data_IF_252088769816
#
_entry.id   IF_252088769816
#
_cell.length_a   1.000
_cell.length_b   1.000
_cell.length_c   1.000
_cell.angle_alpha   90.00
_cell.angle_beta   90.00
_cell.angle_gamma   90.00
#
_symmetry.space_group_name_H-M   'P 1'
#
loop_
_entity.id
_entity.type
_entity.pdbx_description
1 polymer ?
#
# COMPACT_ATOMS: atom_id res chain seq x y z
N UNK A 1 -23.99 8.05 -7.93
CA UNK A 1 -23.49 7.84 -6.34
C UNK A 1 -24.37 7.58 -5.71
N UNK A 2 -25.56 6.99 -5.74
CA UNK A 2 -26.38 6.09 -4.63
C UNK A 2 -26.19 4.09 -5.25
N UNK A 3 -26.08 4.61 -6.91
CA UNK A 3 -26.15 2.89 -7.40
C UNK A 3 -24.50 2.32 -7.14
N UNK A 4 -23.24 3.88 -6.82
CA UNK A 4 -21.85 2.66 -6.63
C UNK A 4 -21.81 2.63 -5.26
N UNK A 5 -22.64 3.12 -3.86
CA UNK A 5 -22.78 2.64 -3.13
C UNK A 5 -23.47 1.63 -2.27
N UNK A 6 -23.94 1.12 -3.52
CA UNK A 6 -24.87 -0.15 -3.44
C UNK A 6 -24.07 -1.66 -4.19
N UNK A 7 -23.42 -1.80 -5.03
CA UNK A 7 -22.10 -2.18 -5.43
C UNK A 7 -20.92 -2.15 -4.24
N UNK A 8 -20.70 -1.28 -3.71
CA UNK A 8 -20.23 -0.94 -2.46
C UNK A 8 -20.55 -2.33 -0.86
N UNK A 9 -21.53 -2.51 -1.07
CA UNK A 9 -22.16 -3.20 -0.20
C UNK A 9 -22.33 -4.44 -0.87
N UNK A 10 -22.35 -5.59 -1.82
CA UNK A 10 -21.90 -6.75 -2.02
C UNK A 10 -20.77 -6.80 -2.00
N UNK A 11 -19.92 -5.72 -2.71
CA UNK A 11 -18.85 -6.10 -2.54
C UNK A 11 -17.46 -6.38 -1.04
N UNK A 12 -18.63 -5.21 -0.16
CA UNK A 12 -17.98 -5.75 1.32
C UNK A 12 -18.15 -7.06 1.88
N UNK A 13 -19.01 -8.32 1.49
CA UNK A 13 -18.67 -9.46 1.52
C UNK A 13 -17.50 -10.12 1.02
N UNK A 14 -17.06 -9.73 -0.02
CA UNK A 14 -15.81 -10.26 -0.38
C UNK A 14 -14.59 -9.32 0.15
N UNK A 15 -14.24 -7.79 0.24
CA UNK A 15 -13.94 -7.17 1.22
C UNK A 15 -13.35 -7.19 2.86
N UNK A 16 -14.76 -7.97 2.84
CA UNK A 16 -15.00 -8.64 4.39
C UNK A 16 -13.61 -9.73 4.76
N UNK A 17 -13.53 -10.65 3.77
CA UNK A 17 -12.44 -11.87 3.65
C UNK A 17 -11.09 -10.91 3.91
N UNK A 18 -10.57 -9.98 2.29
CA UNK A 18 -8.97 -9.24 2.87
C UNK A 18 -9.20 -8.44 4.11
N UNK A 19 -10.47 -7.80 3.91
CA UNK A 19 -10.51 -7.27 5.66
C UNK A 19 -10.38 -8.03 7.09
N UNK A 20 -10.42 -9.70 6.72
CA UNK A 20 -10.42 -10.56 8.41
C UNK A 20 -9.05 -10.65 8.48
N UNK A 21 -8.79 -11.12 6.83
CA UNK A 21 -6.55 -11.23 7.06
C UNK A 21 -6.17 -10.51 7.22
N UNK A 22 -6.23 -9.41 6.64
CA UNK A 22 -5.58 -7.74 6.84
C UNK A 22 -5.64 -7.77 8.19
N UNK A 23 -6.88 -7.74 9.09
CA UNK A 23 -6.77 -7.37 10.41
C UNK A 23 -6.27 -7.92 11.18
N UNK A 24 -6.04 -9.39 10.49
CA UNK A 24 -5.52 -10.89 11.41
C UNK A 24 -4.20 -10.11 11.49
N UNK A 25 -3.17 -9.53 10.16
CA UNK A 25 -2.25 -9.40 10.12
C UNK A 25 -1.64 -7.93 10.76
N UNK A 26 -2.61 -6.76 11.10
CA UNK A 26 -2.93 -5.57 11.75
C UNK A 26 -2.90 -6.22 13.07
N UNK A 27 -3.82 -6.99 13.77
CA UNK A 27 -3.56 -7.63 15.04
C UNK A 27 -2.28 -8.90 15.35
N UNK A 28 -2.04 -9.69 14.14
CA UNK A 28 -0.62 -10.54 14.78
C UNK A 28 0.39 -9.91 15.05
N UNK A 29 0.64 -8.28 14.09
CA UNK A 29 1.61 -7.68 14.12
C UNK A 29 2.11 -7.01 15.75
N UNK A 30 0.60 -7.07 16.54
CA UNK A 30 0.51 -6.93 18.13
C UNK A 30 0.65 -8.14 18.44
N UNK A 31 0.34 -9.77 18.26
CA UNK A 31 0.18 -10.85 18.79
C UNK A 31 2.08 -11.51 19.64
N UNK A 32 2.83 -11.10 18.84
CA UNK A 32 4.02 -11.82 19.15
C UNK A 32 4.37 -11.84 20.99
N UNK A 33 3.90 -11.23 21.46
CA UNK A 33 3.89 -11.31 23.16
C UNK A 33 2.71 -11.75 24.15
N UNK A 34 2.21 -12.83 23.77
CA UNK A 34 2.01 -13.64 24.88
C UNK A 34 2.06 -15.24 25.26
N UNK A 35 3.51 -15.52 25.88
CA UNK A 35 3.39 -16.85 26.45
C UNK A 35 4.37 -16.77 27.70
N UNK A 36 3.11 -16.88 28.66
CA UNK A 36 4.14 -17.64 29.33
C UNK A 36 3.96 -16.93 30.82
N UNK A 37 3.74 -15.93 32.22
CA UNK A 37 3.69 -16.80 32.85
C UNK A 37 2.65 -16.27 34.47
N UNK A 38 1.90 -16.59 35.09
CA UNK A 38 1.42 -16.58 36.38
C UNK A 38 1.88 -16.81 37.52
N UNK A 39 2.75 -16.06 37.95
CA UNK A 39 2.54 -15.53 39.67
C UNK A 39 2.96 -14.04 40.26
N UNK A 40 2.32 -14.19 41.03
CA UNK A 40 1.98 -12.77 42.59
C UNK A 40 3.13 -12.25 42.25
N UNK A 41 3.14 -10.35 42.35
CA UNK A 41 3.48 -9.85 43.60
C UNK A 41 3.71 -8.57 43.41
N UNK A 42 3.28 -7.00 44.11
CA UNK A 42 3.60 -6.18 44.05
C UNK A 42 4.87 -4.89 43.97
N UNK A 43 5.36 -4.56 43.35
CA UNK A 43 6.10 -3.17 43.45
C UNK A 43 6.16 -2.46 42.11
N UNK A 44 6.10 -1.35 42.53
CA UNK A 44 5.96 -0.03 41.85
C UNK A 44 7.63 0.04 40.80
N UNK A 45 7.04 0.52 39.88
CA UNK A 45 8.72 0.37 38.92
C UNK A 45 8.25 0.93 37.91
N UNK A 46 8.06 2.53 37.68
CA UNK A 46 8.51 3.54 36.45
C UNK A 46 9.00 2.45 35.50
N UNK A 47 8.00 1.80 34.27
CA UNK A 47 8.39 1.77 33.07
C UNK A 47 8.69 2.62 32.48
N UNK A 48 9.88 3.33 31.90
CA UNK A 48 10.35 3.54 30.85
C UNK A 48 10.70 2.89 29.55
N UNK A 49 10.07 2.90 28.83
CA UNK A 49 9.79 1.93 27.69
C UNK A 49 8.68 2.17 26.89
N UNK A 50 8.85 3.40 26.00
CA UNK A 50 8.66 3.54 24.57
C UNK A 50 9.29 3.15 23.37
N UNK A 51 9.22 2.11 23.56
CA UNK A 51 10.15 1.12 22.27
C UNK A 51 9.00 1.83 21.41
N UNK A 52 9.80 3.25 20.84
CA UNK A 52 9.58 3.92 19.08
C UNK A 52 9.74 2.71 18.52
N UNK A 53 8.92 2.27 17.17
CA UNK A 53 9.05 1.41 16.00
C UNK A 53 9.95 2.90 15.34
N UNK A 54 11.43 3.08 14.99
CA UNK A 54 11.88 3.63 14.49
C UNK A 54 11.84 3.09 13.55
N UNK A 55 10.61 4.15 12.48
CA UNK A 55 9.97 4.37 11.33
C UNK A 55 11.71 4.40 10.61
N UNK A 56 11.56 3.37 9.50
CA UNK A 56 12.39 3.32 8.66
C UNK A 56 12.39 4.35 7.22
N UNK A 57 12.88 5.53 8.01
CA UNK A 57 12.69 6.77 6.99
C UNK A 57 13.39 6.24 5.55
N UNK A 58 12.94 5.82 4.25
CA UNK A 58 13.54 6.13 3.20
C UNK A 58 14.94 6.74 2.74
N UNK A 59 15.89 6.22 2.55
CA UNK A 59 17.09 6.70 1.99
C UNK A 59 17.63 6.47 0.71
N UNK A 60 16.64 7.69 0.35
CA UNK A 60 17.24 7.42 -1.29
C UNK A 60 18.04 7.50 -2.16
N UNK A 61 19.23 8.39 -1.72
CA UNK A 61 20.25 7.91 -1.77
C UNK A 61 20.90 6.45 -2.05
N UNK A 62 21.47 5.80 -1.03
CA UNK A 62 21.48 4.60 -0.60
C UNK A 62 20.75 3.60 -1.55
N UNK A 63 19.62 3.44 -1.49
CA UNK A 63 18.59 2.94 -2.25
C UNK A 63 18.85 2.99 -3.62
N UNK A 64 18.98 4.61 -4.70
CA UNK A 64 19.35 4.38 -5.57
C UNK A 64 20.54 3.93 -6.05
N UNK A 65 21.31 3.41 -5.16
CA UNK A 65 22.91 2.97 -5.37
C UNK A 65 22.83 1.43 -5.05
N UNK A 66 21.97 1.06 -4.58
CA UNK A 66 22.18 -0.78 -4.45
C UNK A 66 21.44 -1.02 -5.08
N UNK A 67 20.20 -0.11 -5.60
CA UNK A 67 18.90 -0.56 -6.78
C UNK A 67 19.78 -0.72 -7.87
N UNK A 68 20.62 0.07 -8.07
CA UNK A 68 21.47 -0.09 -9.23
C UNK A 68 22.78 -1.00 -9.81
N UNK A 69 23.09 -1.51 -8.28
CA UNK A 69 24.45 -2.47 -8.59
C UNK A 69 24.03 -3.94 -8.55
N UNK A 70 24.25 -4.43 -9.40
CA UNK A 70 24.48 -5.54 -9.95
C UNK A 70 24.71 -7.00 -8.51
N UNK A 71 24.74 -7.58 -8.44
CA UNK A 71 24.89 -8.52 -7.57
C UNK A 71 25.15 -7.66 -5.83
N UNK A 72 24.24 -6.89 -5.99
CA UNK A 72 23.42 -6.33 -4.35
C UNK A 72 21.90 -7.20 -3.92
N UNK A 73 21.81 -7.46 -2.77
CA UNK A 73 20.43 -8.15 -2.91
C UNK A 73 19.47 -7.13 -3.19
N UNK A 74 19.46 -5.62 -2.95
CA UNK A 74 18.60 -5.22 -3.37
C UNK A 74 18.58 -4.67 -4.72
N UNK A 75 19.37 -5.62 -5.79
CA UNK A 75 19.00 -5.09 -6.94
C UNK A 75 17.72 -4.85 -7.95
N UNK A 76 17.64 -4.04 -8.73
CA UNK A 76 15.84 -3.84 -8.72
C UNK A 76 15.24 -4.93 -10.00
N UNK A 77 16.27 -5.36 -11.20
CA UNK A 77 15.77 -6.86 -12.19
C UNK A 77 15.26 -7.70 -11.45
N UNK A 78 16.22 -8.26 -10.02
CA UNK A 78 15.97 -9.40 -9.53
C UNK A 78 14.82 -9.59 -8.48
N UNK A 79 14.55 -7.87 -7.49
CA UNK A 79 13.74 -7.47 -7.13
C UNK A 79 12.10 -7.65 -7.79
N UNK A 80 12.39 -7.18 -8.87
CA UNK A 80 11.01 -7.02 -9.57
C UNK A 80 10.80 -8.66 -10.12
N UNK A 81 11.47 -9.09 -10.48
CA UNK A 81 11.35 -10.60 -10.87
C UNK A 81 10.44 -11.41 -9.78
N UNK A 82 11.40 -11.14 -8.53
CA UNK A 82 10.49 -11.85 -7.35
C UNK A 82 9.21 -11.79 -7.23
N UNK A 83 9.14 -10.28 -6.79
CA UNK A 83 7.98 -9.50 -7.07
C UNK A 83 6.91 -10.12 -7.84
N UNK A 84 7.26 -10.10 -8.88
CA UNK A 84 6.03 -10.64 -9.99
C UNK A 84 5.78 -11.79 -10.01
N UNK A 85 6.63 -12.51 -9.58
CA UNK A 85 6.60 -14.02 -9.07
C UNK A 85 5.94 -14.42 -7.85
N UNK A 86 5.65 -13.50 -6.80
CA UNK A 86 4.55 -13.59 -5.40
C UNK A 86 5.64 -14.13 -4.56
N UNK A 87 6.81 -13.98 -4.68
CA UNK A 87 7.77 -14.59 -4.22
C UNK A 87 7.98 -13.79 -2.26
N UNK A 88 6.94 -15.04 -1.42
CA UNK A 88 6.80 -14.51 0.00
C UNK A 88 7.89 -14.30 0.69
N UNK A 89 9.09 -15.08 0.67
CA UNK A 89 10.78 -15.04 0.88
C UNK A 89 11.79 -13.50 0.55
N UNK A 90 10.45 -13.04 0.03
CA UNK A 90 11.06 -11.37 0.00
C UNK A 90 10.99 -10.74 1.19
N UNK A 91 12.47 -10.12 1.64
CA UNK A 91 12.40 -9.28 2.71
C UNK A 91 11.40 -8.18 3.29
N UNK A 92 11.09 -7.69 4.00
CA UNK A 92 10.74 -6.23 4.55
C UNK A 92 11.52 -4.88 3.79
N UNK A 93 12.85 -5.87 4.39
CA UNK A 93 14.16 -4.47 4.02
C UNK A 93 13.86 -4.84 2.15
N UNK A 94 13.91 -5.87 1.50
CA UNK A 94 14.08 -5.96 0.31
C UNK A 94 12.79 -5.03 -0.40
N UNK A 95 11.88 -5.42 0.00
CA UNK A 95 10.33 -4.86 -0.77
C UNK A 95 10.58 -2.83 0.05
N UNK A 96 11.10 -3.09 1.03
CA UNK A 96 11.40 -1.61 0.91
C UNK A 96 12.36 -0.40 -0.12
N UNK A 97 13.27 -1.52 -0.29
CA UNK A 97 14.51 -1.28 -1.44
C UNK A 97 13.78 -1.05 -2.96
N UNK A 98 12.54 -2.10 -3.12
CA UNK A 98 11.96 -1.99 -4.55
C UNK A 98 10.92 -1.48 -4.54
N UNK A 99 10.16 -0.81 -3.47
CA UNK A 99 9.14 0.12 -3.74
C UNK A 99 9.92 2.06 -3.63
N UNK A 100 10.72 1.99 -2.83
CA UNK A 100 11.59 3.48 -2.87
C UNK A 100 11.93 3.54 -4.14
N UNK A 101 12.84 2.54 -4.67
CA UNK A 101 13.68 1.95 -5.41
C UNK A 101 13.19 3.22 -7.00
N UNK A 102 11.88 2.79 -7.21
CA UNK A 102 10.94 3.07 -8.49
C UNK A 102 11.22 4.63 -8.00
N UNK A 103 11.14 5.08 -7.17
CA UNK A 103 11.11 7.05 -6.87
C UNK A 103 12.28 7.18 -7.82
N UNK A 104 13.43 6.46 -7.77
CA UNK A 104 14.52 7.27 -8.16
C UNK A 104 15.25 6.99 -9.64
N UNK A 105 14.04 6.24 -10.21
CA UNK A 105 14.17 5.37 -11.65
C UNK A 105 13.95 6.67 -12.35
N UNK A 106 14.71 6.81 -13.66
CA UNK A 106 14.43 7.87 -15.24
C UNK A 106 13.13 8.10 -15.15
N UNK A 107 11.84 6.81 -15.35
CA UNK A 107 10.74 6.65 -15.76
C UNK A 107 9.71 7.19 -15.00
N UNK A 108 9.99 7.14 -13.06
CA UNK A 108 9.13 7.69 -12.01
C UNK A 108 8.42 8.91 -13.01
N UNK A 109 6.94 8.59 -12.50
CA UNK A 109 6.30 9.55 -12.74
C UNK A 109 4.86 9.65 -11.70
N UNK A 110 5.20 10.43 -10.74
CA UNK A 110 4.12 10.31 -9.53
C UNK A 110 2.58 10.52 -9.67
N UNK A 111 2.33 11.04 -11.13
CA UNK A 111 1.58 11.81 -11.02
C UNK A 111 0.62 11.23 -12.57
N UNK A 112 1.14 10.55 -13.17
CA UNK A 112 1.12 9.37 -14.14
C UNK A 112 -0.91 8.85 -14.22
N UNK A 113 -1.44 9.94 -15.40
CA UNK A 113 -2.85 9.45 -15.35
C UNK A 113 -3.05 8.37 -15.96
N UNK A 114 -3.55 7.64 -15.22
CA UNK A 114 -3.61 6.19 -14.64
C UNK A 114 -5.49 5.73 -15.94
N UNK A 115 -5.28 4.76 -16.56
CA UNK A 115 -6.87 4.25 -17.31
C UNK A 115 -7.60 3.16 -16.39
N UNK A 116 -8.75 3.72 -16.01
CA UNK A 116 -9.72 2.50 -15.57
C UNK A 116 -10.62 2.40 -15.89
N UNK A 117 -10.99 2.61 -17.13
CA UNK A 117 -12.32 2.54 -18.31
C UNK A 117 -12.76 1.39 -17.89
N UNK A 118 -12.10 0.34 -18.76
CA UNK A 118 -12.53 -1.40 -18.50
C UNK A 118 -12.42 -1.73 -16.83
N UNK A 119 -11.59 -1.11 -15.90
CA UNK A 119 -12.02 -1.49 -14.51
C UNK A 119 -13.53 -0.96 -14.18
N UNK A 120 -14.12 0.62 -14.17
CA UNK A 120 -15.03 1.19 -13.85
C UNK A 120 -16.35 0.12 -14.84
N UNK A 121 -15.62 0.06 -16.43
CA UNK A 121 -16.91 -1.21 -16.52
C UNK A 121 -17.63 -1.88 -16.27
N UNK A 122 -16.34 -2.92 -15.74
CA UNK A 122 -16.57 -4.19 -14.90
C UNK A 122 -16.99 -3.99 -13.53
N UNK A 123 -17.05 -2.62 -12.85
CA UNK A 123 -17.11 -2.79 -11.46
C UNK A 123 -18.70 -2.28 -10.69
N UNK A 124 -19.06 -1.62 -11.98
CA UNK A 124 -20.37 -0.62 -12.30
C UNK A 124 -21.61 -1.48 -12.95
N UNK A 125 -21.28 -2.35 -13.38
CA UNK A 125 -22.44 -3.28 -14.13
C UNK A 125 -22.67 -4.11 -12.81
N UNK A 126 -24.18 -4.76 -12.55
CA UNK A 126 -24.94 -5.20 -11.60
C UNK A 126 -24.74 -7.06 -11.63
N UNK A 127 -24.44 -7.32 -12.61
CA UNK A 127 -24.18 -8.41 -12.91
C UNK A 127 -23.01 -8.60 -14.54
N UNK A 128 -21.57 -8.27 -14.16
CA UNK A 128 -20.34 -8.39 -14.65
C UNK A 128 -20.26 -9.42 -15.53
N UNK A 129 -19.67 -9.96 -17.15
CA UNK A 129 -19.80 -10.61 -17.66
C UNK A 129 -18.15 -11.15 -17.62
N UNK A 130 -17.92 -12.25 -17.72
CA UNK A 130 -16.49 -12.83 -17.70
C UNK A 130 -15.59 -11.96 -18.89
N UNK A 131 -16.01 -11.58 -20.00
CA UNK A 131 -15.42 -11.00 -20.47
C UNK A 131 -15.01 -9.28 -19.64
N UNK A 132 -15.71 -8.73 -18.92
CA UNK A 132 -15.67 -7.59 -18.60
C UNK A 132 -14.87 -7.64 -17.74
N UNK A 133 -14.47 -9.14 -16.94
CA UNK A 133 -13.42 -9.31 -16.14
C UNK A 133 -12.11 -8.97 -16.77
N UNK A 134 -11.61 -10.12 -17.80
CA UNK A 134 -10.55 -10.34 -18.57
C UNK A 134 -10.36 -9.29 -19.38
N UNK A 135 -11.15 -7.99 -20.00
CA UNK A 135 -10.89 -6.94 -20.34
C UNK A 135 -10.08 -6.06 -19.18
N UNK A 136 -10.88 -6.54 -18.05
CA UNK A 136 -10.16 -5.20 -16.75
C UNK A 136 -8.60 -5.78 -16.54
N UNK A 137 -8.47 -7.33 -16.66
CA UNK A 137 -7.44 -7.92 -16.22
C UNK A 137 -6.10 -7.62 -17.14
N UNK A 138 -6.83 -7.56 -18.15
CA UNK A 138 -5.79 -7.26 -19.35
C UNK A 138 -5.26 -5.62 -19.12
N UNK A 139 -5.69 -4.50 -18.74
CA UNK A 139 -5.94 -3.41 -18.82
C UNK A 139 -5.20 -2.95 -17.58
N UNK A 140 -5.64 -3.71 -16.21
CA UNK A 140 -4.54 -3.70 -15.63
C UNK A 140 -3.02 -3.91 -15.37
N UNK A 141 -2.93 -5.49 -16.19
CA UNK A 141 -1.76 -5.95 -16.50
C UNK A 141 -1.08 -5.14 -17.36
N UNK A 142 -1.60 -4.05 -18.13
CA UNK A 142 -0.93 -3.30 -19.09
C UNK A 142 -0.21 -1.89 -18.28
N UNK A 143 -0.74 -1.52 -17.42
CA UNK A 143 -0.12 -0.45 -16.14
C UNK A 143 0.79 -0.75 -15.97
N UNK A 144 0.42 -2.09 -14.84
CA UNK A 144 1.49 -2.65 -14.27
C UNK A 144 2.38 -2.83 -14.84
N UNK A 145 3.02 -3.06 -15.90
CA UNK A 145 4.10 -2.96 -16.89
C UNK A 145 5.30 -1.76 -16.75
N UNK A 146 4.51 -1.12 -16.68
CA UNK A 146 5.02 0.98 -16.80
C UNK A 146 5.37 1.12 -14.71
N UNK A 147 4.41 0.60 -14.18
CA UNK A 147 4.27 0.86 -13.03
C UNK A 147 4.07 -0.48 -12.09
N UNK A 148 5.06 -1.01 -11.77
CA UNK A 148 4.63 -2.41 -11.01
C UNK A 148 4.95 -2.36 -9.25
N UNK A 149 4.76 -0.79 -9.09
CA UNK A 149 4.72 -0.74 -7.49
C UNK A 149 3.64 0.13 -7.22
N UNK A 150 2.35 0.06 -8.46
CA UNK A 150 1.02 0.69 -8.19
C UNK A 150 0.23 0.07 -6.89
N UNK A 151 0.14 0.48 -5.66
CA UNK A 151 -0.61 -0.96 -4.84
C UNK A 151 -1.67 -1.10 -5.29
N UNK A 152 -2.78 0.24 -5.74
CA UNK A 152 -3.92 0.59 -6.20
C UNK A 152 -4.33 -0.48 -7.44
N UNK A 153 -3.50 -0.63 -8.64
CA UNK A 153 -3.72 -1.75 -9.64
C UNK A 153 -3.35 -2.74 -8.86
N UNK A 154 -2.52 -3.18 -8.02
CA UNK A 154 -2.13 -4.28 -7.09
C UNK A 154 -3.58 -5.06 -6.75
N UNK A 155 -4.64 -4.28 -5.98
CA UNK A 155 -5.69 -3.90 -5.18
C UNK A 155 -6.93 -4.54 -6.22
N UNK A 156 -6.70 -3.81 -7.56
CA UNK A 156 -8.07 -3.88 -7.86
C UNK A 156 -7.79 -5.55 -8.90
N UNK A 157 -5.89 -5.84 -9.30
CA UNK A 157 -6.02 -6.95 -9.78
C UNK A 157 -6.43 -8.43 -8.74
N UNK A 158 -6.08 -7.86 -7.43
CA UNK A 158 -6.65 -9.02 -6.48
C UNK A 158 -8.40 -9.27 -6.89
N UNK A 159 -8.68 -8.47 -7.00
CA UNK A 159 -10.69 -8.24 -7.11
C UNK A 159 -10.99 -8.90 -8.54
N UNK A 160 -10.41 -8.31 -9.58
CA UNK A 160 -10.33 -8.38 -10.45
C UNK A 160 -10.07 -10.29 -10.54
N UNK A 161 -9.12 -10.97 -10.26
CA UNK A 161 -8.82 -12.46 -10.22
C UNK A 161 -9.53 -12.94 -9.29
N UNK A 162 -10.03 -12.76 -8.05
CA UNK A 162 -11.23 -13.00 -7.53
C UNK A 162 -11.95 -13.56 -8.35
N UNK A 163 -12.57 -12.29 -8.96
CA UNK A 163 -13.81 -12.88 -10.08
C UNK A 163 -14.26 -13.96 -11.21
N UNK A 164 -12.73 -14.07 -11.67
CA UNK A 164 -12.41 -14.72 -12.90
C UNK A 164 -12.14 -16.07 -12.42
N UNK A 165 -11.32 -16.37 -11.32
CA UNK A 165 -10.49 -17.49 -10.96
C UNK A 165 -10.99 -17.96 -9.26
N UNK A 166 -12.09 -17.68 -8.55
CA UNK A 166 -12.34 -17.43 -7.31
C UNK A 166 -11.31 -17.32 -6.38
N UNK A 167 -11.57 -17.42 -4.96
CA UNK A 167 -10.45 -17.36 -4.18
C UNK A 167 -9.40 -18.37 -3.52
N UNK A 168 -9.50 -19.37 -4.16
CA UNK A 168 -8.69 -20.60 -3.93
C UNK A 168 -7.76 -20.74 -4.99
N UNK A 169 -7.58 -19.83 -6.24
CA UNK A 169 -7.01 -19.64 -7.34
C UNK A 169 -5.26 -19.65 -7.09
N UNK A 170 -4.41 -19.97 -7.32
CA UNK A 170 -2.87 -19.80 -7.10
C UNK A 170 -2.97 -17.83 -7.82
N UNK A 171 -3.42 -17.95 -8.75
CA UNK A 171 -3.33 -16.15 -9.64
C UNK A 171 -4.24 -15.47 -8.54
N UNK A 172 -5.28 -15.64 -7.50
CA UNK A 172 -5.68 -14.86 -7.11
C UNK A 172 -5.12 -14.78 -5.59
N UNK A 173 -4.27 -15.79 -5.01
CA UNK A 173 -3.43 -16.07 -4.15
C UNK A 173 -2.20 -15.00 -4.28
N UNK A 174 -1.63 -15.49 -5.67
CA UNK A 174 -0.98 -14.50 -6.30
C UNK A 174 -0.63 -13.02 -6.01
N UNK A 175 -1.96 -12.38 -6.37
CA UNK A 175 -2.40 -11.17 -6.66
C UNK A 175 -2.76 -10.19 -4.85
N UNK A 176 -3.25 -11.49 -4.49
CA UNK A 176 -3.28 -10.75 -3.07
C UNK A 176 -1.82 -10.94 -2.37
N UNK A 177 -0.37 -11.51 -2.20
CA UNK A 177 0.89 -11.79 -1.69
C UNK A 177 1.39 -10.28 -2.11
N UNK A 178 1.14 -9.93 -3.58
CA UNK A 178 1.39 -8.85 -4.13
C UNK A 178 1.46 -7.59 -3.74
N UNK A 179 -0.24 -7.12 -2.99
CA UNK A 179 -0.76 -6.10 -2.17
C UNK A 179 0.06 -6.05 -0.84
N UNK A 180 0.06 -7.42 -0.34
CA UNK A 180 0.48 -7.47 1.01
C UNK A 180 2.13 -7.11 0.92
N UNK A 181 3.11 -7.51 -0.03
CA UNK A 181 4.04 -7.26 -0.16
C UNK A 181 4.75 -5.55 -0.11
N UNK A 182 3.44 -5.20 -1.34
CA UNK A 182 3.40 -2.69 -1.22
C UNK A 182 3.51 -2.84 -0.07
N UNK A 183 2.49 -3.20 0.68
CA UNK A 183 1.85 -2.65 2.01
C UNK A 183 3.07 -3.00 3.43
N UNK A 184 3.63 -4.11 2.60
CA UNK A 184 5.02 -4.28 4.23
C UNK A 184 5.65 -3.42 3.70
N UNK A 185 6.23 -3.00 2.27
CA UNK A 185 7.41 -1.85 2.25
C UNK A 185 6.74 -0.50 2.93
N UNK A 186 5.82 0.01 2.18
CA UNK A 186 5.17 1.21 3.29
C UNK A 186 5.15 1.27 4.54
N UNK A 187 4.41 -0.08 5.43
CA UNK A 187 4.24 -0.22 6.83
C UNK A 187 5.72 0.12 7.40
N UNK A 188 6.14 -0.07 7.08
CA UNK A 188 7.82 -0.49 7.02
C UNK A 188 8.02 1.18 7.65
N UNK A 189 7.91 2.04 7.48
CA UNK A 189 7.95 3.45 7.25
C UNK A 189 7.16 3.97 8.88
N UNK A 190 6.01 3.41 8.93
CA UNK A 190 4.88 4.01 10.13
C UNK A 190 3.70 3.88 9.75
N UNK A 191 2.68 4.17 10.69
CA UNK A 191 1.29 3.22 10.55
C UNK A 191 0.23 4.18 9.96
N UNK A 192 0.49 5.75 9.95
CA UNK A 192 -0.19 6.61 8.99
C UNK A 192 -0.91 7.70 10.39
N UNK A 193 -0.65 7.31 11.60
CA UNK A 193 -1.68 8.30 12.27
C UNK A 193 -1.34 9.39 12.39
N UNK A 194 0.06 9.61 12.32
CA UNK A 194 0.44 11.42 12.20
C UNK A 194 1.51 11.83 11.93
N UNK A 195 2.11 12.62 11.42
CA UNK A 195 3.34 13.16 10.69
C UNK A 195 4.13 12.45 10.73
N UNK A 196 4.81 11.86 12.26
CA UNK A 196 5.83 11.13 12.35
C UNK A 196 5.65 10.09 12.86
N UNK A 197 4.40 9.10 11.86
CA UNK A 197 4.37 8.23 11.64
C UNK A 197 3.52 7.69 10.30
N UNK A 198 4.27 8.97 9.45
CA UNK A 198 3.34 9.00 8.13
C UNK A 198 3.61 8.15 7.40
N UNK A 199 2.72 7.12 6.28
CA UNK A 199 3.28 6.45 5.75
C UNK A 199 3.80 6.92 4.06
N UNK A 200 5.21 6.46 4.40
CA UNK A 200 6.04 7.41 2.98
C UNK A 200 5.58 6.27 1.40
N UNK A 201 5.10 7.36 0.59
CA UNK A 201 4.39 6.74 -0.30
C UNK A 201 5.19 7.57 -1.64
N UNK A 202 4.91 6.95 -2.69
CA UNK A 202 5.71 7.29 -3.46
C UNK A 202 4.58 8.32 -5.07
N UNK A 203 3.84 7.85 -4.82
CA UNK A 203 2.53 8.45 -5.87
C UNK A 203 1.19 8.62 -4.99
N UNK A 204 0.61 9.60 -5.75
CA UNK A 204 -0.94 10.12 -5.39
C UNK A 204 -1.55 8.65 -5.45
N UNK A 205 -1.55 7.83 -6.49
CA UNK A 205 -2.40 6.42 -6.19
C UNK A 205 -2.68 5.39 -4.99
N UNK A 206 -1.05 6.01 -4.67
CA UNK A 206 -0.68 4.84 -3.64
C UNK A 206 -1.77 5.12 -2.46
N UNK A 207 -1.88 6.55 -2.18
CA UNK A 207 -2.51 7.12 -0.97
C UNK A 207 -4.31 6.62 -1.50
N UNK A 208 -4.80 6.75 -2.31
CA UNK A 208 -5.80 6.41 -2.34
C UNK A 208 -5.95 4.83 -2.25
N UNK A 209 -4.76 3.66 -3.15
CA UNK A 209 -5.01 2.08 -2.72
C UNK A 209 -4.52 1.96 -1.61
N UNK A 210 -3.67 2.41 -0.13
CA UNK A 210 -3.68 2.09 1.05
C UNK A 210 -5.30 2.59 1.48
N UNK A 211 -5.62 3.37 1.62
CA UNK A 211 -7.19 3.55 2.00
C UNK A 211 -8.05 2.48 1.76
N UNK A 212 -8.14 2.48 0.02
CA UNK A 212 -9.21 1.45 -0.31
C UNK A 212 -8.79 0.08 0.34
N UNK A 213 -7.32 -0.58 0.79
CA UNK A 213 -7.56 -1.45 1.32
C UNK A 213 -8.14 -1.93 2.49
N UNK A 214 -7.79 -0.47 3.38
CA UNK A 214 -8.37 -0.63 4.96
C UNK A 214 -9.58 0.15 4.82
N UNK A 215 -10.38 -0.05 3.48
CA UNK A 215 -12.00 0.23 3.52
C UNK A 215 -12.52 1.83 4.41
N UNK A 216 -11.22 2.63 4.31
CA UNK A 216 -11.73 4.06 4.68
C UNK A 216 -11.92 4.95 3.60
N UNK A 217 -12.27 6.22 3.67
CA UNK A 217 -12.93 7.04 2.93
C UNK A 217 -12.88 8.26 3.25
N UNK A 218 -12.09 9.34 2.22
CA UNK A 218 -11.71 10.87 2.67
C UNK A 218 -12.70 11.10 2.42
N UNK A 219 -13.15 12.20 3.23
CA UNK A 219 -13.89 13.29 3.65
C UNK A 219 -13.54 14.52 3.33
N UNK A 220 -12.04 15.25 3.67
CA UNK A 220 -11.29 16.20 3.42
C UNK A 220 -9.82 15.88 3.20
N UNK A 221 -9.58 16.78 2.20
CA UNK A 221 -7.69 16.24 1.79
C UNK A 221 -6.99 17.99 1.91
N UNK A 222 -5.76 17.93 3.44
CA UNK A 222 -4.87 18.83 3.27
C UNK A 222 -3.56 18.83 2.52
N UNK A 223 -2.84 19.71 2.19
CA UNK A 223 -1.59 19.45 1.96
C UNK A 223 -0.89 20.84 3.04
N UNK A 224 -0.13 19.39 3.61
CA UNK A 224 0.89 20.27 4.77
C UNK A 224 2.57 20.33 4.68
N UNK A 225 2.93 21.07 4.72
CA UNK A 225 4.26 21.38 4.74
C UNK A 225 4.90 21.44 6.62
N UNK A 226 6.39 21.06 6.61
CA UNK A 226 7.14 21.09 7.64
C UNK A 226 8.33 21.92 7.44
N UNK A 227 8.89 22.54 8.93
CA UNK A 227 10.12 23.58 8.87
C UNK A 227 10.81 22.75 8.10
N UNK A 228 11.23 21.62 7.93
CA UNK A 228 12.60 20.20 7.73
C UNK A 228 12.26 20.52 6.06
N UNK A 229 11.15 20.56 5.62
CA UNK A 229 10.97 20.88 4.15
C UNK A 229 10.38 19.35 3.69
N UNK A 230 9.45 19.36 4.56
CA UNK A 230 9.18 17.59 4.45
C UNK A 230 7.19 18.35 3.76
N UNK A 231 6.50 17.20 2.75
CA UNK A 231 5.27 17.50 2.63
C UNK A 231 4.54 16.40 2.61
N UNK A 232 3.56 16.49 3.30
CA UNK A 232 2.48 15.72 3.60
C UNK A 232 1.01 15.96 3.01
N UNK A 233 0.68 15.01 2.84
CA UNK A 233 -0.64 14.63 2.43
C UNK A 233 -1.85 14.16 3.70
N UNK A 234 -2.59 15.15 4.05
CA UNK A 234 -3.55 14.71 5.11
C UNK A 234 -4.78 14.09 4.92
N UNK A 235 -5.29 13.40 4.97
CA UNK A 235 -6.77 12.64 4.65
C UNK A 235 -7.48 12.58 6.08
N UNK A 236 -8.39 13.63 6.23
CA UNK A 236 -9.54 13.68 6.82
C UNK A 236 -10.26 12.19 6.78
N UNK A 237 -11.13 11.73 7.58
CA UNK A 237 -11.75 10.16 6.94
C UNK A 237 -13.31 10.43 7.30
N UNK A 238 -14.28 9.93 6.87
CA UNK A 238 -15.56 9.49 7.02
C UNK A 238 -15.10 8.51 8.67
N UNK A 239 -16.26 8.51 9.10
CA UNK A 239 -16.62 7.80 10.42
C UNK A 239 -16.34 6.62 9.88
N UNK A 240 -15.31 5.50 10.42
CA UNK A 240 -14.92 3.98 10.20
C UNK A 240 -14.87 3.42 11.36
N UNK A 241 -14.74 2.23 11.15
CA UNK A 241 -14.60 0.79 12.25
C UNK A 241 -13.76 0.99 13.15
N UNK A 242 -12.59 1.62 12.73
CA UNK A 242 -11.03 1.83 13.55
C UNK A 242 -11.65 3.12 14.38
N UNK A 243 -12.62 4.18 14.33
CA UNK A 243 -12.14 5.27 14.84
C UNK A 243 -11.16 6.60 14.32
N UNK A 244 -10.82 6.35 13.34
CA UNK A 244 -9.37 7.14 13.06
C UNK A 244 -10.04 8.20 12.24
N UNK A 245 -9.48 9.69 12.83
CA UNK A 245 -9.96 10.35 12.27
C UNK A 245 -9.02 11.01 11.03
N UNK A 246 -7.76 10.56 10.68
CA UNK A 246 -6.87 11.41 9.90
C UNK A 246 -6.12 10.20 9.22
N UNK A 247 -5.24 10.00 8.31
CA UNK A 247 -4.58 9.58 7.79
C UNK A 247 -3.43 10.30 7.06
N UNK A 248 -2.03 9.94 7.36
CA UNK A 248 -1.02 10.86 6.89
C UNK A 248 -0.56 10.51 5.92
N UNK A 249 0.57 10.94 4.78
CA UNK A 249 1.10 10.47 3.73
C UNK A 249 2.24 11.11 3.72
N UNK A 250 3.09 10.96 3.83
CA UNK A 250 4.77 11.41 3.40
C UNK A 250 4.94 11.61 1.72
N UNK A 251 4.58 12.49 1.27
CA UNK A 251 4.58 12.63 0.19
C UNK A 251 5.92 13.52 -0.92
N UNK A 252 6.82 13.67 0.04
CA UNK A 252 7.89 14.47 -0.23
C UNK A 252 8.79 14.22 -1.74
N UNK A 253 8.85 12.98 -1.74
CA UNK A 253 9.50 11.86 -2.95
C UNK A 253 8.46 12.89 -4.51
N UNK A 254 7.24 12.58 -4.05
CA UNK A 254 6.51 12.84 -5.42
C UNK A 254 6.27 14.84 -5.34
N UNK A 255 6.74 15.42 -4.62
CA UNK A 255 6.79 17.03 -4.63
C UNK A 255 7.67 17.03 -5.57
N UNK A 256 9.06 16.25 -5.03
CA UNK A 256 10.24 16.84 -5.65
C UNK A 256 10.25 16.34 -6.99
N UNK A 257 9.73 15.54 -7.19
CA UNK A 257 9.86 14.92 -8.86
C UNK A 257 8.80 16.26 -9.59
N UNK A 258 8.04 16.85 -8.87
CA UNK A 258 7.10 17.82 -9.09
C UNK A 258 7.95 19.08 -9.84
N UNK A 259 8.64 19.36 -8.57
CA UNK A 259 9.27 21.09 -8.56
C UNK A 259 10.27 20.46 -9.45
N UNK A 260 10.94 19.52 -9.95
CA UNK A 260 12.43 18.87 -10.78
C UNK A 260 11.55 19.21 -12.74
N UNK A 261 9.90 18.58 -12.59
CA UNK A 261 9.03 18.95 -13.45
C UNK A 261 9.06 20.32 -14.20
N UNK A 262 8.57 21.32 -13.41
CA UNK A 262 8.20 22.55 -13.48
C UNK A 262 8.90 23.55 -12.91
N UNK A 263 9.98 23.46 -12.44
CA UNK A 263 11.25 24.28 -12.65
C UNK A 263 10.70 25.00 -11.58
N UNK A 264 10.16 24.87 -10.06
CA UNK A 264 10.37 26.04 -8.97
C UNK A 264 11.61 25.73 -8.26
#
# INVERSE_FOLDING_TARGET
MARLYKCKKNNNMKMRYLKSIVMVAFLSLAAILVFDSCSTSKKTATRKGDASITANTPDYKRIKKEINTKGSEFYYPELLRRFEAADTTLTVEQLHYFYYGTATRPDYSPYKTSNYDALHKALEKETPEKEDWENAAKAIDEQLKTDPTNIRFHMYKHIVYDNLYGPDSEKTFDAYNQVVMLLSAVSSTGDGRSKETAFHVISVTDEYGIMDVFGLSPKMQSLVHDDHGQSYDVMELEENEFGLESMYFNITVSMEALDKMFGF
#
